data_IF_138872912564
#
_entry.id   IF_138872912564
#
_cell.length_a   1.000
_cell.length_b   1.000
_cell.length_c   1.000
_cell.angle_alpha   90.00
_cell.angle_beta   90.00
_cell.angle_gamma   90.00
#
_symmetry.space_group_name_H-M   'P 1'
#
loop_
_entity.id
_entity.type
_entity.pdbx_description
1 polymer ?
#
# COMPACT_ATOMS: atom_id res chain seq x y z
N UNK A 1 15.65 -17.21 -15.54
CA UNK A 1 14.28 -17.40 -15.68
C UNK A 1 13.74 -16.12 -14.36
N UNK A 2 13.89 -15.10 -14.00
CA UNK A 2 13.22 -14.32 -12.87
C UNK A 2 12.08 -14.81 -12.70
N UNK A 3 11.58 -15.51 -11.59
CA UNK A 3 10.38 -16.05 -11.30
C UNK A 3 9.35 -15.04 -10.84
N UNK A 4 7.98 -15.02 -12.14
CA UNK A 4 6.96 -13.72 -11.94
C UNK A 4 6.26 -14.27 -10.96
N UNK A 5 6.57 -14.94 -9.43
CA UNK A 5 6.32 -14.75 -8.27
C UNK A 5 6.24 -13.51 -7.30
N UNK A 6 6.41 -12.55 -7.53
CA UNK A 6 6.58 -11.05 -6.84
C UNK A 6 4.95 -10.35 -6.71
N UNK A 7 4.36 -10.14 -8.40
CA UNK A 7 3.27 -9.79 -8.55
C UNK A 7 1.77 -10.38 -7.86
N UNK A 8 2.11 -12.09 -7.95
CA UNK A 8 0.85 -12.53 -7.12
C UNK A 8 0.78 -12.36 -5.73
N UNK A 9 1.84 -11.74 -4.79
CA UNK A 9 1.73 -12.07 -3.50
C UNK A 9 1.30 -10.43 -3.15
N UNK A 10 1.45 -9.80 -4.10
CA UNK A 10 0.33 -8.02 -4.00
C UNK A 10 -1.11 -7.97 -4.16
N UNK A 11 -1.18 -9.00 -5.08
CA UNK A 11 -2.62 -9.20 -5.38
C UNK A 11 -3.33 -9.94 -4.11
N UNK A 12 -2.46 -10.78 -3.38
CA UNK A 12 -3.45 -11.77 -2.61
C UNK A 12 -3.30 -11.79 -0.98
N UNK A 13 -3.12 -10.23 -0.85
CA UNK A 13 -2.64 -9.48 0.71
C UNK A 13 -4.37 -9.48 1.06
N UNK A 14 -5.17 -10.06 1.63
CA UNK A 14 -5.99 -10.12 2.37
C UNK A 14 -5.87 -9.12 3.35
N UNK A 15 -7.29 -8.37 3.71
CA UNK A 15 -7.36 -7.05 4.70
C UNK A 15 -6.52 -7.51 6.31
N UNK A 16 -6.35 -8.53 6.63
CA UNK A 16 -6.23 -9.12 7.73
C UNK A 16 -4.64 -9.46 8.04
N UNK A 17 -4.15 -9.83 6.76
CA UNK A 17 -2.47 -9.72 6.61
C UNK A 17 -1.99 -7.99 6.52
N UNK A 18 -3.07 -7.44 6.03
CA UNK A 18 -2.27 -6.05 5.67
C UNK A 18 -2.65 -5.50 7.13
N UNK A 19 -3.75 -5.56 7.97
CA UNK A 19 -3.58 -5.13 8.90
C UNK A 19 -2.50 -5.40 9.67
N UNK A 20 -2.41 -6.74 9.62
CA UNK A 20 -1.41 -7.10 10.85
C UNK A 20 0.36 -6.59 10.40
N UNK A 21 0.34 -6.37 8.81
CA UNK A 21 1.69 -5.86 8.44
C UNK A 21 1.82 -4.28 8.96
N UNK A 22 0.56 -3.47 8.50
CA UNK A 22 0.82 -2.23 9.41
C UNK A 22 1.09 -1.85 10.70
N UNK A 23 0.40 -2.82 11.75
CA UNK A 23 0.75 -2.67 12.94
C UNK A 23 2.04 -3.49 13.66
N UNK A 24 2.56 -4.29 12.75
CA UNK A 24 3.95 -4.89 13.51
C UNK A 24 4.93 -3.88 12.72
N UNK A 25 4.71 -2.29 12.11
CA UNK A 25 5.37 -1.27 12.22
C UNK A 25 5.08 0.13 12.88
N UNK A 26 4.00 -0.64 13.88
CA UNK A 26 4.07 0.53 14.74
C UNK A 26 2.97 2.08 14.19
N UNK A 27 2.66 1.41 13.35
CA UNK A 27 1.52 2.61 12.81
C UNK A 27 0.15 2.61 13.38
N UNK A 28 0.02 3.71 14.23
CA UNK A 28 -1.10 3.67 14.72
C UNK A 28 -1.96 4.32 13.72
N UNK A 29 -3.25 3.53 13.96
CA UNK A 29 -4.42 4.12 12.55
C UNK A 29 -5.69 3.18 13.09
N UNK A 30 -6.73 3.62 12.80
CA UNK A 30 -7.68 2.60 13.30
C UNK A 30 -8.50 2.17 12.57
N UNK A 31 -9.01 0.80 12.95
CA UNK A 31 -9.39 -0.37 11.76
C UNK A 31 -10.56 0.40 10.67
N UNK A 32 -10.99 1.49 10.65
CA UNK A 32 -11.94 1.85 10.07
C UNK A 32 -11.35 2.63 8.85
N UNK A 33 -10.26 3.44 9.26
CA UNK A 33 -9.15 4.52 8.35
C UNK A 33 -8.32 3.19 7.60
N UNK A 34 -7.86 1.97 8.24
CA UNK A 34 -7.23 1.28 7.87
C UNK A 34 -8.03 -0.01 6.24
N UNK A 35 -9.25 0.08 6.88
CA UNK A 35 -10.17 -0.60 6.04
C UNK A 35 -10.17 0.20 4.83
N UNK A 36 -10.61 1.47 5.04
CA UNK A 36 -10.62 2.65 3.88
C UNK A 36 -9.60 2.35 3.17
N UNK A 37 -8.17 2.75 3.43
CA UNK A 37 -6.89 2.76 3.20
C UNK A 37 -6.81 1.47 2.17
N UNK A 38 -7.20 0.37 2.93
CA UNK A 38 -7.26 -0.98 2.13
C UNK A 38 -7.69 -1.43 0.87
N UNK A 39 -9.14 -0.53 1.10
CA UNK A 39 -9.85 -0.77 -0.02
C UNK A 39 -9.43 0.37 -1.56
N UNK A 40 -9.03 1.24 -0.92
CA UNK A 40 -8.43 2.38 -1.44
C UNK A 40 -7.24 1.75 -2.30
N UNK A 41 -6.29 1.12 -2.07
CA UNK A 41 -5.07 0.52 -2.69
C UNK A 41 -5.45 -0.62 -3.31
N UNK A 42 -6.43 -1.61 -3.06
CA UNK A 42 -6.90 -2.61 -3.91
C UNK A 42 -8.19 -2.24 -5.05
N UNK A 43 -8.38 -0.74 -4.98
CA UNK A 43 -8.99 -0.24 -6.32
C UNK A 43 -8.06 0.09 -7.29
N UNK A 44 -7.16 0.28 -6.63
CA UNK A 44 -5.60 0.79 -7.44
C UNK A 44 -4.46 -0.10 -7.61
N UNK A 45 -4.39 -1.11 -7.25
CA UNK A 45 -3.64 -2.05 -7.79
C UNK A 45 -2.83 -1.93 -8.39
N UNK A 46 -2.73 -1.42 -9.70
CA UNK A 46 -2.13 -0.94 -10.47
C UNK A 46 -0.78 0.27 -10.34
N UNK A 47 -1.49 0.92 -9.08
CA UNK A 47 -0.24 2.11 -8.75
C UNK A 47 0.57 1.09 -7.87
N UNK A 48 0.85 0.19 -7.54
CA UNK A 48 1.66 -0.62 -6.74
C UNK A 48 2.96 -1.04 -7.17
N UNK A 49 2.57 -1.16 -9.10
CA UNK A 49 4.02 -2.04 -9.57
C UNK A 49 4.18 -0.64 -10.54
N UNK A 50 3.16 0.33 -11.06
CA UNK A 50 4.27 1.60 -11.79
C UNK A 50 4.02 2.87 -10.93
N UNK A 51 5.34 3.41 -11.25
CA UNK A 51 5.65 4.14 -10.61
C UNK A 51 5.09 5.41 -10.91
N UNK A 52 4.65 5.58 -11.90
CA UNK A 52 3.76 7.03 -12.69
C UNK A 52 2.53 7.03 -11.66
N UNK A 53 1.97 6.08 -11.42
CA UNK A 53 0.72 6.09 -10.66
C UNK A 53 0.93 6.31 -8.82
N UNK A 54 1.99 5.83 -8.47
CA UNK A 54 1.75 5.73 -7.43
C UNK A 54 1.76 7.17 -6.63
N UNK A 55 2.00 8.76 -7.11
CA UNK A 55 1.42 10.13 -7.12
C UNK A 55 0.04 9.83 -6.93
N UNK A 56 -0.94 9.01 -8.08
CA UNK A 56 -1.95 9.29 -7.90
C UNK A 56 -2.85 8.57 -6.29
N UNK A 57 -2.21 7.38 -6.18
CA UNK A 57 -2.77 6.83 -4.66
C UNK A 57 -2.55 7.14 -3.51
N UNK A 58 -1.54 8.09 -3.98
CA UNK A 58 -1.17 9.24 -2.72
C UNK A 58 -2.05 10.33 -2.70
N UNK A 59 -2.34 11.00 -3.70
CA UNK A 59 -3.57 12.28 -3.52
C UNK A 59 -4.70 11.34 -3.25
N UNK A 60 -5.04 10.20 -3.71
CA UNK A 60 -6.46 9.52 -3.72
C UNK A 60 -6.44 9.03 -1.74
N UNK A 61 -5.56 9.06 -1.46
CA UNK A 61 -5.51 8.58 -0.13
C UNK A 61 -5.69 9.92 0.81
N UNK A 62 -4.40 10.54 0.50
CA UNK A 62 -4.63 12.16 0.86
C UNK A 62 -6.07 13.07 1.23
N UNK A 63 -6.95 12.55 0.11
CA UNK A 63 -8.18 13.07 0.09
C UNK A 63 -9.44 12.42 0.45
N UNK A 64 -8.90 11.62 1.09
CA UNK A 64 -10.08 10.59 2.05
C UNK A 64 -9.69 10.34 3.49
N UNK A 65 -8.38 10.74 3.56
CA UNK A 65 -7.81 10.27 5.27
C UNK A 65 -7.27 12.13 5.55
N UNK A 66 -6.51 11.71 6.54
CA UNK A 66 -5.50 13.04 7.20
C UNK A 66 -4.39 12.91 6.51
N UNK A 67 -3.37 14.23 6.31
CA UNK A 67 -2.02 14.37 5.99
C UNK A 67 -0.99 13.43 6.88
N UNK A 68 -1.16 13.50 8.09
CA UNK A 68 -0.26 12.55 8.84
C UNK A 68 -1.04 11.09 8.45
N UNK A 69 -1.97 10.49 8.23
CA UNK A 69 -2.64 8.97 8.26
C UNK A 69 -1.77 8.34 6.29
N UNK A 70 -1.88 9.69 5.71
CA UNK A 70 -1.30 9.19 4.44
C UNK A 70 0.39 9.45 4.56
N UNK A 71 1.14 10.23 5.15
CA UNK A 71 2.53 9.66 5.55
C UNK A 71 2.81 8.26 5.63
N UNK A 72 2.04 8.21 7.20
CA UNK A 72 2.69 6.70 7.55
C UNK A 72 2.08 5.33 6.78
N UNK A 73 1.29 5.72 5.83
CA UNK A 73 1.36 4.62 4.79
C UNK A 73 1.95 4.96 3.76
N UNK A 74 2.48 5.84 3.42
CA UNK A 74 3.47 6.13 2.57
C UNK A 74 4.84 5.52 3.16
N UNK A 75 4.81 5.73 3.71
CA UNK A 75 6.42 5.34 4.99
C UNK A 75 5.90 3.70 5.15
N UNK A 76 4.55 2.98 5.18
CA UNK A 76 4.54 1.74 5.62
C UNK A 76 5.19 1.03 3.80
N UNK A 77 3.77 1.17 2.85
CA UNK A 77 4.38 0.80 1.85
C UNK A 77 6.23 1.09 0.95
N UNK A 78 6.74 1.99 1.20
CA UNK A 78 7.59 2.08 1.12
C UNK A 78 9.00 0.84 2.00
N UNK A 79 8.77 0.94 3.31
CA UNK A 79 8.93 -0.19 3.99
C UNK A 79 8.91 -1.40 3.63
N UNK A 80 7.94 -2.00 3.07
CA UNK A 80 7.21 -3.44 2.45
C UNK A 80 7.74 -3.81 0.93
N UNK A 81 9.27 -3.76 0.87
CA UNK A 81 9.55 -3.71 -0.80
C UNK A 81 9.02 -4.99 -0.97
N UNK A 82 8.86 -6.33 -0.55
CA UNK A 82 8.49 -7.64 -0.61
C UNK A 82 6.70 -7.37 -1.20
N UNK A 83 6.21 -6.73 -0.34
CA UNK A 83 4.70 -6.54 -1.28
C UNK A 83 4.47 -5.73 -1.59
N UNK A 84 5.57 -4.46 -2.05
CA UNK A 84 4.82 -3.10 -2.94
C UNK A 84 6.32 -2.74 -3.35
N UNK A 85 5.80 -2.85 -4.51
CA UNK A 85 7.21 -2.48 -5.82
C UNK A 85 7.26 -1.10 -5.98
N UNK A 86 6.96 -0.36 -5.43
CA UNK A 86 7.41 1.27 -5.38
C UNK A 86 8.55 2.04 -5.69
N UNK A 87 8.17 2.52 -7.32
CA UNK A 87 9.66 2.98 -7.48
C UNK A 87 10.82 2.02 -8.80
N UNK A 88 10.26 0.89 -8.78
CA UNK A 88 11.67 0.52 -9.80
C UNK A 88 10.86 1.14 -10.94
N UNK A 89 12.00 1.67 -11.91
CA UNK A 89 11.82 2.28 -12.72
C UNK A 89 11.36 1.01 -13.85
N UNK A 90 10.54 0.72 -14.25
CA UNK A 90 10.57 -0.42 -15.55
C UNK A 90 11.00 0.51 -16.75
#
# INVERSE_FOLDING_TARGET
>A
MMSNTSYNELFNLDFKMFKKLVYEQDIDIDEEQLLLIYNLIQNNRYALIDSHYNEVLYNYISEKTSISTCLKIKSFLSNCPHYFNLGLKV
#
